data_IF_299700627917
#
_entry.id   IF_299700627917
#
_cell.length_a   1.000
_cell.length_b   1.000
_cell.length_c   1.000
_cell.angle_alpha   90.00
_cell.angle_beta   90.00
_cell.angle_gamma   90.00
#
_symmetry.space_group_name_H-M   'P 1'
#
loop_
_entity.id
_entity.type
_entity.pdbx_description
1 polymer ?
#
# COMPACT_ATOMS: atom_id res chain seq x y z
N UNK A 1 22.19 2.51 -3.26
CA UNK A 1 20.63 2.45 -3.06
C UNK A 1 20.47 0.62 -2.49
N UNK A 2 19.46 1.46 -0.76
CA UNK A 2 19.47 0.27 0.00
C UNK A 2 18.58 -0.49 -0.13
N UNK A 3 18.31 -1.84 0.03
CA UNK A 3 16.80 -2.64 -0.60
C UNK A 3 15.52 -1.69 -0.27
N UNK A 4 15.60 -1.08 1.11
CA UNK A 4 14.46 -0.36 1.65
C UNK A 4 14.28 0.51 1.00
N UNK A 5 15.53 1.36 0.88
CA UNK A 5 14.97 2.49 -0.10
C UNK A 5 14.14 2.19 -1.58
N UNK A 6 14.54 1.06 -2.14
CA UNK A 6 14.10 0.52 -3.69
C UNK A 6 12.63 0.27 -3.55
N UNK A 7 12.65 -0.62 -2.45
CA UNK A 7 11.28 -0.85 -1.64
C UNK A 7 10.21 0.51 -1.50
N UNK A 8 10.89 1.65 -1.18
CA UNK A 8 9.61 2.76 -1.03
C UNK A 8 9.60 3.59 -2.11
N UNK A 9 10.68 3.36 -3.48
CA UNK A 9 10.82 4.00 -4.46
C UNK A 9 9.98 3.36 -5.29
N UNK A 10 9.57 1.74 -5.81
CA UNK A 10 8.99 1.24 -6.16
C UNK A 10 7.26 1.22 -5.83
N UNK A 11 6.94 1.28 -4.29
CA UNK A 11 5.90 1.58 -3.74
C UNK A 11 5.41 2.96 -4.22
N UNK A 12 6.45 4.27 -4.17
CA UNK A 12 5.82 5.04 -4.89
C UNK A 12 5.20 4.88 -6.40
N UNK A 13 5.84 4.43 -7.40
CA UNK A 13 6.10 4.22 -8.65
C UNK A 13 4.53 3.51 -8.51
N UNK A 14 4.67 2.47 -7.70
CA UNK A 14 3.12 1.78 -8.22
C UNK A 14 1.87 2.78 -7.95
N UNK A 15 1.56 3.58 -6.47
CA UNK A 15 0.87 4.58 -6.65
C UNK A 15 0.78 5.35 -7.63
N UNK A 16 2.00 5.94 -8.08
CA UNK A 16 2.02 6.61 -9.60
C UNK A 16 1.04 6.28 -10.61
N UNK A 17 1.55 5.35 -11.26
CA UNK A 17 0.77 3.92 -12.22
C UNK A 17 -0.84 4.33 -11.50
N UNK A 18 -1.22 3.79 -10.44
CA UNK A 18 -2.01 3.92 -10.51
C UNK A 18 -2.88 4.80 -10.55
N UNK A 19 -2.57 6.01 -9.86
CA UNK A 19 -3.23 7.32 -9.95
C UNK A 19 -3.36 7.90 -11.14
N UNK A 20 -2.46 7.61 -12.37
CA UNK A 20 -2.35 7.90 -13.63
C UNK A 20 -3.32 6.75 -14.30
N UNK A 21 -3.64 5.74 -13.61
CA UNK A 21 -4.73 5.13 -14.41
C UNK A 21 -4.41 3.92 -15.09
N UNK A 22 -3.13 3.96 -15.15
CA UNK A 22 -2.23 2.55 -15.59
C UNK A 22 -2.12 1.31 -14.82
N UNK A 23 -3.11 0.54 -14.47
CA UNK A 23 -3.31 -0.66 -13.59
C UNK A 23 -2.59 -1.76 -14.30
N UNK A 24 -2.12 -1.67 -15.98
CA UNK A 24 -1.47 -2.68 -16.28
C UNK A 24 -0.24 -2.95 -15.83
N UNK A 25 0.41 -1.65 -16.37
CA UNK A 25 1.87 -1.04 -15.37
C UNK A 25 1.80 -1.53 -14.36
N UNK A 26 0.77 -1.49 -12.96
CA UNK A 26 1.05 -1.50 -11.63
C UNK A 26 1.06 -2.79 -11.15
N UNK A 27 0.08 -3.13 -12.59
CA UNK A 27 0.16 -5.07 -11.97
C UNK A 27 1.46 -5.96 -12.51
N UNK A 28 2.13 -5.41 -13.43
CA UNK A 28 3.61 -5.24 -14.09
C UNK A 28 4.61 -5.15 -12.65
N UNK A 29 4.49 -4.48 -12.12
CA UNK A 29 5.45 -3.81 -10.93
C UNK A 29 5.22 -4.78 -10.13
N UNK A 30 4.27 -5.38 -9.42
CA UNK A 30 3.83 -6.14 -8.79
C UNK A 30 4.05 -7.62 -8.95
N UNK A 31 3.85 -7.94 -10.09
CA UNK A 31 4.29 -9.64 -10.66
C UNK A 31 5.99 -9.63 -11.01
N UNK A 32 6.30 -8.49 -11.15
CA UNK A 32 8.08 -8.64 -11.39
C UNK A 32 8.74 -8.49 -10.42
N UNK A 33 7.81 -8.91 -8.98
CA UNK A 33 8.14 -8.69 -7.44
C UNK A 33 8.71 -10.18 -7.10
N UNK A 34 9.72 -10.82 -7.51
CA UNK A 34 9.74 -12.41 -7.53
C UNK A 34 10.57 -12.67 -6.15
N UNK A 35 11.67 -11.54 -5.91
CA UNK A 35 12.44 -11.64 -4.80
C UNK A 35 12.12 -11.50 -3.27
N UNK A 36 12.38 -12.91 -2.85
CA UNK A 36 11.40 -13.03 -0.93
C UNK A 36 12.13 -11.41 -0.50
N UNK A 37 13.31 -10.83 -0.68
CA UNK A 37 13.52 -9.39 -0.18
C UNK A 37 12.80 -8.46 -0.51
N UNK A 38 12.91 -8.50 -1.85
CA UNK A 38 12.03 -7.06 -2.44
C UNK A 38 10.51 -7.37 -1.91
N UNK A 39 10.31 -8.20 -2.07
CA UNK A 39 9.11 -8.53 -1.67
C UNK A 39 8.38 -8.05 -0.24
N UNK A 40 9.80 -8.38 0.49
CA UNK A 40 9.21 -8.00 1.99
C UNK A 40 9.16 -6.26 2.22
N UNK A 41 10.46 -5.89 1.81
CA UNK A 41 10.59 -4.44 1.72
C UNK A 41 9.43 -3.14 0.51
N UNK A 42 9.35 -3.90 -0.17
CA UNK A 42 8.36 -3.37 -0.82
C UNK A 42 6.83 -3.27 -0.40
N UNK A 43 6.08 -4.77 0.38
CA UNK A 43 5.35 -4.83 1.45
C UNK A 43 5.56 -3.90 2.58
N UNK A 44 6.61 -3.96 3.21
CA UNK A 44 7.42 -2.48 4.41
C UNK A 44 6.99 -1.36 3.82
N UNK A 45 7.40 -1.10 2.95
CA UNK A 45 6.80 0.62 2.08
C UNK A 45 5.69 0.46 2.46
N UNK A 46 4.27 -0.15 1.52
CA UNK A 46 3.04 -0.19 1.54
C UNK A 46 2.61 -0.29 3.02
N UNK A 47 2.78 -0.56 3.80
CA UNK A 47 3.03 -0.73 5.20
C UNK A 47 2.77 0.90 5.39
N UNK A 48 4.11 1.65 5.20
CA UNK A 48 4.38 2.68 5.66
C UNK A 48 3.69 3.95 5.27
N UNK A 49 3.51 3.64 4.14
CA UNK A 49 2.36 4.74 3.39
C UNK A 49 1.19 4.21 4.10
N UNK A 50 0.43 3.25 3.89
CA UNK A 50 -0.67 3.60 4.51
C UNK A 50 -0.85 3.64 6.01
N UNK A 51 -0.36 3.09 6.64
CA UNK A 51 0.04 4.06 8.41
C UNK A 51 0.50 5.14 8.72
N UNK A 52 0.81 5.75 7.78
CA UNK A 52 1.48 7.21 7.76
C UNK A 52 0.31 7.67 7.62
N UNK A 53 -0.47 7.50 6.44
CA UNK A 53 -1.97 8.43 5.96
C UNK A 53 -3.02 8.17 7.04
N UNK A 54 -3.72 6.81 7.34
CA UNK A 54 -3.94 6.62 8.63
C UNK A 54 -4.47 7.58 9.36
N UNK A 55 -3.03 7.81 10.36
CA UNK A 55 -3.07 8.57 11.05
C UNK A 55 -3.56 10.10 10.95
N UNK A 56 -3.94 11.18 9.57
CA UNK A 56 -4.46 11.65 9.55
C UNK A 56 -5.94 11.80 9.17
N UNK A 57 -6.55 10.53 9.22
CA UNK A 57 -8.14 10.67 8.67
C UNK A 57 -8.46 10.23 9.88
N UNK A 58 -9.99 10.59 10.30
CA UNK A 58 -10.87 10.61 10.82
C UNK A 58 -10.74 9.44 11.98
N UNK A 59 -10.96 9.07 13.07
CA UNK A 59 -10.86 8.52 14.08
C UNK A 59 -11.81 7.05 13.16
N UNK A 60 -12.53 7.28 12.90
CA UNK A 60 -13.39 5.22 12.24
C UNK A 60 -13.16 4.89 11.11
N UNK A 61 -12.52 6.04 9.95
CA UNK A 61 -11.55 5.57 8.73
C UNK A 61 -10.00 4.74 9.65
N UNK A 62 -9.21 5.29 10.76
CA UNK A 62 -8.29 5.00 11.44
C UNK A 62 -8.18 3.23 12.02
N UNK A 63 -9.59 3.70 12.68
CA UNK A 63 -10.23 2.18 12.89
C UNK A 63 -10.21 1.20 11.64
N UNK A 64 -11.11 1.26 11.03
CA UNK A 64 -10.83 0.71 9.25
C UNK A 64 -9.94 -0.40 9.32
N UNK A 65 -8.62 1.40 8.41
CA UNK A 65 -7.65 0.50 7.91
C UNK A 65 -6.85 -0.12 9.20
N UNK A 66 -6.80 -0.17 10.55
CA UNK A 66 -6.54 -0.91 11.38
C UNK A 66 -6.48 -2.10 11.16
N UNK A 67 -8.04 -2.33 11.53
CA UNK A 67 -8.48 -3.95 11.07
C UNK A 67 -8.44 -4.48 9.77
N UNK A 68 -7.93 -3.73 8.58
CA UNK A 68 -7.15 -4.21 7.12
C UNK A 68 -6.04 -4.57 7.27
N UNK A 69 -5.17 -3.75 8.08
CA UNK A 69 -3.85 -4.71 8.20
C UNK A 69 -3.88 -5.71 9.29
N UNK A 70 -4.87 -5.56 9.96
CA UNK A 70 -4.88 -6.76 10.68
C UNK A 70 -5.05 -8.81 10.14
N UNK A 71 -6.02 -8.02 9.11
CA UNK A 71 -6.31 -8.94 7.86
C UNK A 71 -5.28 -9.31 7.20
N UNK A 72 -4.71 -8.85 6.85
CA UNK A 72 -3.42 -8.48 5.67
C UNK A 72 -2.12 -9.12 6.50
N UNK A 73 -1.54 -9.13 7.57
CA UNK A 73 -1.05 -9.64 8.54
C UNK A 73 -1.36 -11.37 9.09
N UNK A 74 -2.63 -11.44 8.81
CA UNK A 74 -2.42 -12.75 9.02
C UNK A 74 -2.46 -13.58 7.59
N UNK A 75 -2.45 -12.65 6.26
CA UNK A 75 -2.12 -13.11 4.68
C UNK A 75 -0.20 -13.52 5.19
N UNK A 76 0.48 -12.61 5.83
CA UNK A 76 1.41 -12.64 5.55
C UNK A 76 2.08 -13.86 6.62
N UNK A 77 1.43 -13.91 7.88
CA UNK A 77 2.06 -15.29 8.53
C UNK A 77 1.54 -16.33 7.99
N UNK A 78 0.44 -16.61 7.37
CA UNK A 78 -0.02 -17.63 6.41
C UNK A 78 0.80 -18.15 5.56
N UNK A 79 1.36 -17.27 4.35
CA UNK A 79 2.07 -17.11 3.61
C UNK A 79 4.07 -17.66 4.05
N UNK A 80 4.46 -17.65 5.23
CA UNK A 80 5.81 -17.69 5.53
C UNK A 80 6.71 -17.67 4.66
N UNK A 81 7.56 -17.84 4.01
CA UNK A 81 8.41 -17.79 3.02
C UNK A 81 8.32 -18.32 1.88
N UNK A 82 7.10 -18.30 1.22
CA UNK A 82 6.73 -18.69 0.18
C UNK A 82 6.11 -17.74 -0.66
N UNK A 83 7.31 -17.46 -1.61
CA UNK A 83 7.00 -16.28 -2.68
C UNK A 83 5.71 -16.23 -3.28
N UNK A 84 5.02 -17.32 -3.78
CA UNK A 84 3.99 -17.04 -4.39
C UNK A 84 2.70 -16.84 -3.65
N UNK A 85 2.22 -17.40 -2.69
CA UNK A 85 1.72 -16.90 -1.63
C UNK A 85 1.74 -15.58 -0.93
N UNK A 86 2.73 -15.42 -1.10
CA UNK A 86 3.36 -13.97 -0.70
C UNK A 86 2.86 -12.74 -1.94
N UNK A 87 2.48 -13.13 -2.94
CA UNK A 87 1.89 -12.37 -4.00
C UNK A 87 0.66 -11.64 -3.16
N UNK A 88 -0.43 -12.68 -3.12
CA UNK A 88 -1.76 -12.07 -2.69
C UNK A 88 -1.38 -11.05 -1.50
N UNK A 89 -0.63 -11.16 -0.31
CA UNK A 89 0.17 -10.68 0.77
C UNK A 89 0.30 -9.45 0.17
N UNK A 90 1.17 -8.89 -0.85
CA UNK A 90 1.71 -7.88 -1.45
C UNK A 90 0.58 -6.92 -2.03
N UNK A 91 -0.34 -7.59 -3.28
CA UNK A 91 -1.43 -7.38 -3.59
C UNK A 91 -2.43 -6.18 -2.59
N UNK A 92 -2.77 -7.24 -2.11
CA UNK A 92 -3.87 -6.74 -0.65
C UNK A 92 -3.17 -5.69 0.10
N UNK A 93 -2.06 -5.44 0.43
CA UNK A 93 -1.08 -4.30 1.16
C UNK A 93 -1.11 -2.91 -0.20
N UNK A 94 -0.64 -3.53 -1.54
CA UNK A 94 -0.83 -2.56 -2.24
C UNK A 94 -2.24 -1.65 -2.29
N UNK A 95 -3.01 -2.71 -2.48
CA UNK A 95 -4.59 -2.01 -2.69
C UNK A 95 -5.40 -0.88 -1.11
N UNK A 96 -4.55 -1.33 -0.26
CA UNK A 96 -4.69 -1.10 1.04
C UNK A 96 -3.76 0.12 1.15
N UNK A 97 -2.54 0.98 0.56
CA UNK A 97 -2.11 1.77 0.38
C UNK A 97 -3.13 2.84 -1.01
N UNK A 98 -2.84 2.26 -1.98
CA UNK A 98 -4.03 3.11 -2.81
C UNK A 98 -5.64 3.71 -1.73
N UNK A 99 -6.17 2.66 -1.33
CA UNK A 99 -7.29 2.92 -0.76
C UNK A 99 -7.10 3.83 0.08
N UNK A 100 -5.86 4.08 1.14
CA UNK A 100 -5.48 4.98 2.11
C UNK A 100 -5.60 6.34 1.10
N UNK A 101 -4.72 6.24 0.50
CA UNK A 101 -4.11 7.62 -0.65
C UNK A 101 -5.62 8.19 -1.10
N UNK A 102 -6.68 7.57 -1.40
CA UNK A 102 -7.74 7.83 -1.79
C UNK A 102 -8.38 8.85 -0.87
N UNK A 103 -8.64 7.73 -0.08
CA UNK A 103 -9.80 8.43 1.27
C UNK A 103 -8.81 10.09 2.14
N UNK A 104 -7.30 9.90 1.59
CA UNK A 104 -6.72 11.46 1.65
C UNK A 104 -7.06 12.07 0.82
N UNK A 105 -7.02 12.03 -0.28
CA UNK A 105 -7.55 12.99 -1.27
C UNK A 105 -8.75 13.52 -1.50
N UNK A 106 -9.68 12.80 -0.71
CA UNK A 106 -11.47 12.91 -0.52
C UNK A 106 -11.27 14.35 0.36
N UNK A 107 -10.32 13.66 1.37
CA UNK A 107 -10.63 14.41 2.83
C UNK A 107 -9.52 16.08 2.47
N UNK A 108 -8.72 15.72 1.63
CA UNK A 108 -8.44 17.47 1.31
C UNK A 108 -9.03 18.35 0.25
N UNK A 109 -9.65 17.57 -0.34
CA UNK A 109 -11.17 18.15 -1.74
C UNK A 109 -12.13 18.63 -0.81
N UNK A 110 -12.76 17.78 0.52
CA UNK A 110 -13.35 18.53 1.31
C UNK A 110 -13.36 19.55 1.68
N UNK A 111 -11.88 19.69 2.94
CA UNK A 111 -11.04 21.01 3.32
C UNK A 111 -11.07 22.00 2.57
N UNK A 112 -10.78 21.91 1.43
CA UNK A 112 -10.80 23.04 0.64
C UNK A 112 -11.65 23.35 -0.37
N UNK A 113 -13.00 22.45 -0.29
CA UNK A 113 -13.93 23.21 -0.65
C UNK A 113 -15.04 23.53 0.92
N UNK A 114 -14.97 23.37 1.54
CA UNK A 114 -15.05 24.19 2.77
C UNK A 114 -14.73 25.22 3.35
N UNK A 115 -13.31 25.77 2.84
CA UNK A 115 -13.17 27.00 3.11
C UNK A 115 -13.66 28.16 2.05
N UNK A 116 -14.75 28.86 2.21
CA UNK A 116 -15.41 29.84 2.46
C UNK A 116 -16.09 30.44 3.02
#
# INVERSE_FOLDING_TARGET
MSTAQDGHRRAAEYLALVAAGDQVAADRLLAGTTELADMTYLGAAFTAISRSGARTLSPAHRAQATGRHMRITALRDAARRDPEALRAWLAALAGEAVFVSGLLDVAAARAAAGTV
#
